data_IF_830835668183
#
_entry.id   IF_830835668183
#
_cell.length_a   1.000
_cell.length_b   1.000
_cell.length_c   1.000
_cell.angle_alpha   90.00
_cell.angle_beta   90.00
_cell.angle_gamma   90.00
#
_symmetry.space_group_name_H-M   'P 1'
#
loop_
_entity.id
_entity.type
_entity.pdbx_description
1 polymer ?
#
# COMPACT_ATOMS: atom_id res chain seq x y z
N UNK A 1 -3.98 -2.27 -15.86
CA UNK A 1 -5.06 -1.61 -14.79
C UNK A 1 -5.48 -0.20 -14.98
N UNK A 2 -4.01 0.37 -14.19
CA UNK A 2 -4.26 1.82 -14.52
C UNK A 2 -4.11 2.39 -15.59
N UNK A 3 -2.95 1.90 -16.35
CA UNK A 3 -3.04 2.85 -17.97
C UNK A 3 -4.64 2.64 -18.56
N UNK A 4 -5.13 1.54 -18.53
CA UNK A 4 -6.72 1.57 -19.04
C UNK A 4 -7.62 2.57 -18.90
N UNK A 5 -7.46 2.57 -17.25
CA UNK A 5 -8.15 3.79 -17.02
C UNK A 5 -8.17 5.53 -17.12
N UNK A 6 -7.20 5.34 -17.48
CA UNK A 6 -6.22 6.67 -17.76
C UNK A 6 -6.63 6.93 -19.54
N UNK A 7 -6.79 5.17 -20.92
CA UNK A 7 -7.46 5.67 -22.00
C UNK A 7 -8.72 5.89 -22.02
N UNK A 8 -9.31 6.12 -21.04
CA UNK A 8 -10.68 6.08 -20.75
C UNK A 8 -11.10 7.66 -20.08
N UNK A 9 -9.91 8.04 -19.81
CA UNK A 9 -9.64 9.71 -19.72
C UNK A 9 -10.14 10.14 -18.31
N UNK A 10 -10.20 9.44 -17.11
CA UNK A 10 -9.74 8.85 -15.91
C UNK A 10 -8.58 9.38 -15.48
N UNK A 11 -8.41 10.76 -14.41
CA UNK A 11 -6.78 11.55 -14.51
C UNK A 11 -6.46 10.39 -13.49
N UNK A 12 -5.15 9.76 -13.49
CA UNK A 12 -4.32 9.47 -12.35
C UNK A 12 -5.03 9.48 -10.64
N UNK A 13 -5.00 10.78 -10.48
CA UNK A 13 -5.09 11.25 -9.48
C UNK A 13 -6.55 11.16 -8.76
N UNK A 14 -7.71 10.52 -9.70
CA UNK A 14 -8.64 9.90 -9.35
C UNK A 14 -8.68 8.44 -9.34
N UNK A 15 -7.65 7.86 -9.45
CA UNK A 15 -7.75 6.55 -9.31
C UNK A 15 -6.97 6.01 -8.18
N UNK A 16 -7.66 5.37 -7.31
CA UNK A 16 -7.15 4.67 -5.98
C UNK A 16 -6.94 2.84 -5.87
N UNK A 17 -5.62 2.50 -5.56
CA UNK A 17 -5.48 1.33 -5.48
C UNK A 17 -5.73 0.97 -4.17
N UNK A 18 -6.46 -0.80 -4.31
CA UNK A 18 -6.98 -1.16 -2.73
C UNK A 18 -6.52 -2.67 -3.08
N UNK A 19 -6.02 -2.65 -1.63
CA UNK A 19 -6.29 -4.66 -1.82
C UNK A 19 -6.27 -5.12 0.11
N UNK A 20 -6.47 -6.39 -0.31
CA UNK A 20 -6.52 -7.38 0.99
C UNK A 20 -5.09 -8.47 1.09
N UNK A 21 -4.56 -8.71 2.09
CA UNK A 21 -4.06 -9.81 2.13
C UNK A 21 -2.81 -9.71 0.54
N UNK A 22 -2.62 -10.38 0.35
CA UNK A 22 -1.67 -10.50 -1.04
C UNK A 22 -1.53 -9.06 -2.19
N UNK A 23 -2.92 -8.91 -1.98
CA UNK A 23 -3.45 -7.56 -3.15
C UNK A 23 -3.48 -6.66 -2.21
N UNK A 24 -3.11 -6.22 -0.88
CA UNK A 24 -2.96 -4.79 -0.67
C UNK A 24 -0.91 -5.12 -0.53
N UNK A 25 -0.65 -5.75 -0.43
CA UNK A 25 1.17 -6.40 -0.60
C UNK A 25 1.15 -5.89 -2.11
N UNK A 26 0.41 -6.07 -3.06
CA UNK A 26 0.59 -5.54 -4.60
C UNK A 26 0.38 -4.37 -5.14
N UNK A 27 -1.00 -3.63 -4.28
CA UNK A 27 -1.33 -2.35 -3.50
C UNK A 27 0.25 -1.37 -3.33
N UNK A 28 1.09 -1.61 -2.21
CA UNK A 28 1.89 -1.10 -2.23
C UNK A 28 3.35 -1.36 -2.98
N UNK A 29 3.41 -2.60 -3.51
CA UNK A 29 4.19 -2.42 -4.72
C UNK A 29 3.79 -1.31 -5.75
N UNK A 30 2.56 -1.25 -5.96
CA UNK A 30 2.41 -0.01 -7.03
C UNK A 30 2.82 1.27 -6.29
N UNK A 31 2.22 1.81 -5.33
CA UNK A 31 2.72 3.25 -4.97
C UNK A 31 3.96 2.78 -4.83
N UNK A 32 5.19 2.30 -4.46
CA UNK A 32 6.27 2.38 -4.57
C UNK A 32 7.31 2.41 -6.07
N UNK A 33 6.06 1.58 -7.39
CA UNK A 33 6.92 1.44 -8.68
C UNK A 33 6.47 2.87 -9.62
N UNK A 34 5.01 2.56 -9.61
CA UNK A 34 3.94 3.33 -10.72
C UNK A 34 5.05 4.75 -11.11
N UNK A 35 4.49 4.93 -12.37
CA UNK A 35 4.95 5.87 -12.71
C UNK A 35 4.16 7.08 -12.81
N UNK A 36 2.97 6.79 -12.51
CA UNK A 36 1.90 7.82 -12.60
C UNK A 36 1.23 8.12 -11.04
N UNK A 37 1.19 8.99 -10.60
CA UNK A 37 0.65 10.04 -9.45
C UNK A 37 -0.71 9.76 -9.66
N UNK A 38 -0.98 8.75 -8.40
CA UNK A 38 -2.13 7.92 -8.18
C UNK A 38 -2.87 8.98 -6.80
N UNK A 39 -4.05 8.60 -7.13
CA UNK A 39 -4.79 9.71 -5.87
C UNK A 39 -5.05 8.75 -4.51
N UNK A 40 -4.60 7.59 -4.54
CA UNK A 40 -3.96 7.10 -2.85
C UNK A 40 -4.22 5.50 -2.78
N UNK A 41 -3.70 4.94 -1.82
CA UNK A 41 -3.51 3.46 -1.49
C UNK A 41 -4.33 2.95 0.00
N UNK A 42 -4.28 1.52 -0.45
CA UNK A 42 -5.02 1.05 0.41
C UNK A 42 -4.76 -0.34 0.86
N UNK A 43 -4.11 -1.11 1.98
CA UNK A 43 -3.80 -2.14 1.78
C UNK A 43 -4.14 -2.69 3.13
N UNK A 44 -5.05 -3.81 3.03
CA UNK A 44 -5.52 -4.48 4.69
C UNK A 44 -5.32 -5.82 4.80
N UNK A 45 -4.69 -6.35 6.06
CA UNK A 45 -4.10 -7.24 6.36
C UNK A 45 -2.96 -7.80 5.32
N UNK A 46 -2.11 -6.45 5.48
CA UNK A 46 -0.98 -7.16 4.64
C UNK A 46 0.26 -6.19 4.69
N UNK A 47 1.40 -6.74 3.54
CA UNK A 47 2.57 -6.42 4.01
C UNK A 47 3.45 -5.95 3.17
N UNK A 48 4.27 -5.58 3.57
CA UNK A 48 4.89 -4.64 1.85
C UNK A 48 5.97 -5.82 1.38
N UNK A 49 6.07 -6.05 0.23
CA UNK A 49 6.78 -6.86 -1.23
C UNK A 49 8.22 -6.59 -1.21
N UNK A 50 9.22 -7.44 -0.40
CA UNK A 50 10.43 -7.47 -0.70
C UNK A 50 10.94 -6.56 -1.12
N UNK A 51 11.10 -5.46 -0.19
CA UNK A 51 11.52 -3.80 -0.29
C UNK A 51 12.65 -3.82 -1.30
N UNK A 52 13.95 -4.74 -1.09
CA UNK A 52 15.52 -4.55 -1.59
C UNK A 52 15.14 -4.88 -3.26
N UNK A 53 14.07 -5.61 -3.83
CA UNK A 53 14.07 -5.69 -5.53
C UNK A 53 13.35 -4.92 -6.39
N UNK A 54 12.66 -4.32 -5.56
CA UNK A 54 11.91 -3.23 -5.97
C UNK A 54 12.71 -1.74 -6.76
N UNK A 55 12.40 -1.63 -8.13
CA UNK A 55 12.72 -0.63 -8.72
C UNK A 55 12.08 0.90 -8.19
N UNK A 56 12.00 1.31 -7.41
CA UNK A 56 11.44 2.25 -6.79
C UNK A 56 11.27 4.00 -7.19
N UNK A 57 10.14 4.42 -7.34
CA UNK A 57 10.16 6.11 -7.57
C UNK A 57 10.24 7.08 -6.45
N UNK A 58 9.88 8.06 -7.15
CA UNK A 58 9.31 8.83 -6.05
C UNK A 58 8.40 9.34 -6.36
N UNK A 59 7.61 9.19 -7.04
CA UNK A 59 6.22 9.39 -7.81
C UNK A 59 4.75 9.58 -6.62
N UNK A 60 4.84 8.90 -5.57
CA UNK A 60 3.99 8.43 -4.75
C UNK A 60 4.39 8.88 -3.62
N UNK A 61 6.09 9.18 -3.35
CA UNK A 61 6.16 9.42 -1.62
C UNK A 61 5.13 10.18 -1.06
N UNK A 62 4.47 11.46 -1.57
CA UNK A 62 3.81 12.25 -1.02
C UNK A 62 1.88 12.18 -0.97
N UNK A 63 1.80 10.84 -1.56
CA UNK A 63 0.30 10.09 -1.89
C UNK A 63 0.39 9.33 -0.69
N UNK A 64 -1.14 9.90 -0.04
CA UNK A 64 -1.41 8.76 0.82
C UNK A 64 -1.82 7.48 0.63
N UNK A 65 -0.85 7.12 1.63
CA UNK A 65 -1.34 5.04 1.94
C UNK A 65 -2.02 4.42 3.50
N UNK A 66 -2.66 4.61 3.20
CA UNK A 66 -3.70 3.63 4.47
C UNK A 66 -3.64 1.91 4.63
N UNK A 67 -2.82 1.92 5.61
CA UNK A 67 -2.56 0.16 6.43
C UNK A 67 -3.70 0.53 6.87
N UNK A 68 -4.42 -0.60 7.05
CA UNK A 68 -5.30 -1.18 7.91
C UNK A 68 -5.10 -2.78 8.38
N UNK A 69 -4.52 -3.18 9.89
CA UNK A 69 -4.15 -4.58 10.47
C UNK A 69 -5.30 -4.93 11.46
N UNK A 70 -5.29 -6.46 11.42
CA UNK A 70 -5.81 -6.92 12.65
C UNK A 70 -5.00 -7.51 13.76
N UNK A 71 -5.03 -7.09 15.28
CA UNK A 71 -4.09 -7.67 15.67
C UNK A 71 -4.10 -9.21 16.15
N UNK A 72 -4.99 -9.81 15.92
CA UNK A 72 -5.32 -11.59 15.94
C UNK A 72 -5.33 -12.02 14.46
N UNK A 73 -4.35 -11.24 13.61
CA UNK A 73 -4.03 -11.90 12.39
C UNK A 73 -3.20 -12.95 12.83
N UNK A 74 -3.09 -14.20 12.03
CA UNK A 74 -2.47 -15.54 12.14
C UNK A 74 -2.02 -15.44 11.26
N UNK A 75 -2.45 -15.26 9.88
CA UNK A 75 -1.43 -15.84 8.98
C UNK A 75 -0.82 -14.24 8.12
N UNK A 76 -1.07 -13.21 8.57
CA UNK A 76 -0.23 -12.03 8.35
C UNK A 76 0.09 -11.28 10.23
N UNK A 77 1.27 -11.53 10.38
CA UNK A 77 1.27 -11.42 12.25
C UNK A 77 1.44 -10.00 12.17
N UNK A 78 0.86 -9.25 13.11
CA UNK A 78 0.62 -7.93 13.70
C UNK A 78 1.93 -6.78 13.37
N UNK A 79 3.26 -7.58 14.25
CA UNK A 79 4.69 -7.17 14.06
C UNK A 79 5.11 -6.89 12.23
N UNK A 80 4.99 -7.71 11.35
CA UNK A 80 4.79 -8.05 9.85
C UNK A 80 4.52 -6.60 9.26
N UNK A 81 3.21 -6.68 9.15
CA UNK A 81 2.41 -5.62 8.92
C UNK A 81 2.64 -3.93 9.52
N UNK A 82 3.13 -3.91 10.72
CA UNK A 82 3.83 -2.91 11.35
C UNK A 82 5.23 -2.38 11.15
N UNK A 83 5.63 -3.34 10.79
CA UNK A 83 7.49 -3.28 10.22
C UNK A 83 7.57 -2.34 9.27
N UNK A 84 6.22 -3.33 8.21
CA UNK A 84 6.15 -2.82 7.34
C UNK A 84 5.73 -1.16 6.75
N UNK A 85 5.04 -0.66 7.54
CA UNK A 85 4.67 0.70 7.98
C UNK A 85 5.50 1.14 8.17
N UNK A 86 6.37 0.74 8.58
CA UNK A 86 8.07 1.84 9.41
C UNK A 86 8.77 1.78 8.42
N UNK A 87 9.11 0.43 7.31
CA UNK A 87 9.95 0.50 6.46
C UNK A 87 9.93 1.62 5.40
N UNK A 88 8.09 1.45 4.79
CA UNK A 88 7.62 2.84 4.10
C UNK A 88 8.10 3.98 4.29
N UNK A 89 7.73 4.43 5.88
CA UNK A 89 8.17 5.86 6.58
C UNK A 89 9.28 5.88 6.50
N UNK A 90 10.36 4.99 6.89
CA UNK A 90 11.96 5.26 6.61
C UNK A 90 12.11 5.78 5.19
N UNK A 91 11.15 5.49 3.77
CA UNK A 91 11.58 5.55 2.73
C UNK A 91 10.95 6.68 2.46
N UNK A 92 10.62 6.97 3.18
CA UNK A 92 9.54 8.68 3.20
C UNK A 92 8.10 8.54 2.56
N UNK A 93 7.58 7.25 2.58
CA UNK A 93 6.19 7.38 2.08
C UNK A 93 5.02 8.18 3.12
N UNK A 94 4.15 8.63 2.98
CA UNK A 94 2.98 9.25 3.55
C UNK A 94 2.22 8.05 4.07
N UNK A 95 1.93 7.26 5.30
CA UNK A 95 2.06 5.94 5.14
C UNK A 95 0.60 6.64 6.82
N UNK A 96 -0.68 5.89 7.01
CA UNK A 96 -1.50 6.20 7.81
C UNK A 96 -1.46 4.66 8.17
N UNK A 97 -1.13 3.95 9.43
CA UNK A 97 -1.56 3.10 9.98
C UNK A 97 -2.23 2.95 11.02
N UNK A 98 -3.50 1.77 10.90
CA UNK A 98 -4.38 1.44 11.73
C UNK A 98 -4.27 0.11 12.34
N UNK A 99 -4.54 0.07 13.64
CA UNK A 99 -4.91 -1.58 14.21
C UNK A 99 -6.26 -1.79 14.61
N UNK A 100 -6.54 -2.83 14.70
CA UNK A 100 -8.04 -3.18 15.13
C UNK A 100 -7.41 -4.45 16.06
N UNK A 101 -8.04 -4.07 17.14
CA UNK A 101 -7.72 -5.34 18.36
C UNK A 101 -8.34 -6.42 18.79
N UNK A 102 -9.30 -6.89 17.57
CA UNK A 102 -10.56 -7.78 17.75
C UNK A 102 -10.68 -8.41 16.21
N UNK A 103 -9.69 -8.31 15.37
CA UNK A 103 -9.92 -8.25 13.74
C UNK A 103 -8.97 -9.73 13.61
N UNK A 104 -9.23 -10.66 13.00
CA UNK A 104 -8.27 -11.78 12.26
C UNK A 104 -7.91 -11.22 11.18
N UNK A 105 -7.24 -12.51 10.11
CA UNK A 105 -7.24 -12.04 8.66
C UNK A 105 -8.68 -11.88 8.33
#
# INVERSE_FOLDING_TARGET
LISQEVSKDIPPQNIFIAGISQGGSLALAIAMTSQYQLGGFLALGSFIPYPKVLKETETNKQIPIFMGHGKEDELVPYEVAQRSALILCQKGYHIEFKDYSKIGH
#
